data_IF_254785621273
#
_entry.id   IF_254785621273
#
_cell.length_a   1.000
_cell.length_b   1.000
_cell.length_c   1.000
_cell.angle_alpha   90.00
_cell.angle_beta   90.00
_cell.angle_gamma   90.00
#
_symmetry.space_group_name_H-M   'P 1'
#
loop_
_entity.id
_entity.type
_entity.pdbx_description
1 polymer ?
#
# COMPACT_ATOMS: atom_id res chain seq x y z
N UNK A 1 20.48 -7.94 -28.47
CA UNK A 1 19.05 -9.21 -28.20
C UNK A 1 20.21 -10.04 -28.93
N UNK A 2 20.49 -11.46 -28.21
CA UNK A 2 21.75 -12.08 -28.69
C UNK A 2 21.36 -13.41 -30.05
N UNK A 3 20.51 -13.18 -30.75
CA UNK A 3 20.53 -13.63 -31.80
C UNK A 3 19.22 -15.05 -31.63
N UNK A 4 19.06 -15.51 -30.53
CA UNK A 4 18.05 -16.16 -29.99
C UNK A 4 16.49 -16.36 -30.74
N UNK A 5 16.07 -16.95 -31.40
CA UNK A 5 15.13 -17.45 -31.94
C UNK A 5 13.87 -17.04 -30.40
N UNK A 6 12.90 -16.33 -30.65
CA UNK A 6 12.41 -16.03 -29.47
C UNK A 6 10.73 -15.58 -29.88
N UNK A 7 9.80 -16.30 -29.23
CA UNK A 7 8.39 -15.72 -29.24
C UNK A 7 7.78 -14.24 -29.01
N UNK A 8 8.44 -13.44 -28.64
CA UNK A 8 7.80 -12.30 -28.73
C UNK A 8 6.97 -11.67 -30.18
N UNK A 9 5.92 -11.18 -29.45
CA UNK A 9 5.11 -10.40 -30.14
C UNK A 9 5.62 -9.69 -30.81
N UNK A 10 6.41 -9.39 -32.08
CA UNK A 10 6.74 -8.45 -33.12
C UNK A 10 5.68 -7.13 -32.89
N UNK A 11 4.74 -7.48 -33.12
CA UNK A 11 3.41 -6.18 -33.15
C UNK A 11 3.12 -5.84 -31.48
N UNK A 12 2.91 -6.73 -31.34
CA UNK A 12 2.25 -6.22 -29.70
C UNK A 12 3.60 -5.69 -28.69
N UNK A 13 5.01 -5.81 -29.34
CA UNK A 13 6.18 -5.78 -28.23
C UNK A 13 5.88 -6.39 -27.17
N UNK A 14 4.96 -7.51 -26.37
CA UNK A 14 4.62 -8.30 -25.34
C UNK A 14 5.74 -9.95 -25.13
N UNK A 15 5.71 -10.17 -24.54
CA UNK A 15 5.70 -11.31 -24.02
C UNK A 15 4.74 -12.18 -23.40
N UNK A 16 4.94 -13.62 -24.36
CA UNK A 16 3.40 -14.60 -24.05
C UNK A 16 3.65 -14.83 -22.75
N UNK A 17 2.22 -15.12 -22.30
CA UNK A 17 1.94 -15.76 -21.17
C UNK A 17 3.00 -17.18 -20.43
N UNK A 18 3.37 -17.66 -21.12
CA UNK A 18 4.25 -18.89 -21.24
C UNK A 18 5.69 -18.82 -21.08
N UNK A 19 6.48 -17.57 -21.38
CA UNK A 19 7.46 -17.45 -20.94
C UNK A 19 7.26 -16.12 -19.82
N UNK A 20 6.17 -15.87 -19.63
CA UNK A 20 6.31 -15.12 -17.51
C UNK A 20 6.07 -16.74 -17.02
N UNK A 21 5.36 -17.85 -17.02
CA UNK A 21 5.60 -18.76 -15.96
C UNK A 21 6.78 -19.47 -16.16
N UNK A 22 7.38 -19.39 -17.15
CA UNK A 22 8.70 -20.17 -17.29
C UNK A 22 9.88 -19.11 -16.38
N UNK A 23 9.92 -17.68 -16.87
CA UNK A 23 10.72 -16.89 -16.30
C UNK A 23 10.20 -16.82 -15.03
N UNK A 24 9.66 -16.75 -13.92
CA UNK A 24 9.38 -16.48 -12.77
C UNK A 24 9.44 -18.25 -12.13
N UNK A 25 10.04 -19.49 -13.18
CA UNK A 25 9.92 -20.93 -12.70
C UNK A 25 11.44 -20.63 -12.38
N UNK A 26 12.07 -19.63 -13.72
CA UNK A 26 13.62 -20.06 -13.61
C UNK A 26 13.99 -19.19 -11.97
N UNK A 27 13.43 -18.19 -11.73
CA UNK A 27 13.93 -17.13 -10.88
C UNK A 27 12.84 -17.17 -9.62
N UNK A 28 13.11 -18.95 -8.96
CA UNK A 28 12.12 -18.18 -7.78
C UNK A 28 12.56 -17.07 -6.48
N UNK A 29 14.07 -16.54 -6.90
CA UNK A 29 14.00 -15.11 -5.97
C UNK A 29 13.37 -14.18 -6.06
N UNK A 30 13.06 -14.18 -7.47
CA UNK A 30 11.74 -13.07 -7.85
C UNK A 30 10.05 -13.25 -7.90
N UNK A 31 9.20 -11.93 -7.13
CA UNK A 31 8.27 -12.27 -7.05
C UNK A 31 7.08 -10.97 -7.39
N UNK A 32 5.85 -11.64 -7.56
CA UNK A 32 4.81 -10.30 -8.24
C UNK A 32 4.56 -9.59 -6.57
N UNK A 33 4.79 -8.23 -6.80
CA UNK A 33 4.50 -7.45 -5.86
C UNK A 33 3.56 -6.15 -5.66
N UNK A 34 2.80 -5.73 -4.92
CA UNK A 34 2.02 -4.52 -4.84
C UNK A 34 3.46 -3.26 -4.34
N UNK A 35 3.48 -2.21 -4.85
CA UNK A 35 4.36 -1.61 -3.81
C UNK A 35 3.39 -0.60 -2.69
N UNK A 36 3.64 -0.49 -1.74
CA UNK A 36 3.32 -0.17 -0.61
C UNK A 36 3.92 0.76 -0.17
N UNK A 37 3.15 1.97 -0.72
CA UNK A 37 3.44 3.45 0.01
C UNK A 37 3.81 3.75 1.46
N UNK A 38 5.35 3.31 2.45
CA UNK A 38 5.57 3.25 3.30
C UNK A 38 6.53 4.39 3.70
N UNK A 39 6.34 6.12 3.41
CA UNK A 39 6.99 6.77 3.12
C UNK A 39 8.14 6.66 4.49
N UNK A 40 9.41 6.92 4.04
CA UNK A 40 10.90 6.58 4.96
C UNK A 40 10.39 7.49 6.35
N UNK A 41 9.68 8.97 6.52
CA UNK A 41 9.36 9.97 6.85
C UNK A 41 8.20 8.93 8.14
N UNK A 42 7.00 8.23 8.20
CA UNK A 42 6.19 7.72 8.78
C UNK A 42 7.16 6.81 9.04
N UNK A 43 8.24 5.80 8.74
CA UNK A 43 8.71 5.65 9.57
C UNK A 43 9.63 5.81 10.49
N UNK A 44 9.98 6.84 10.72
CA UNK A 44 10.85 7.78 11.41
C UNK A 44 10.00 8.15 11.95
N UNK A 45 8.89 9.22 12.07
CA UNK A 45 8.09 9.50 12.97
C UNK A 45 7.44 7.88 13.57
N UNK A 46 7.34 7.14 13.31
CA UNK A 46 7.10 6.06 14.45
C UNK A 46 8.10 5.79 15.87
N UNK A 47 8.39 6.69 16.45
CA UNK A 47 9.21 6.24 17.62
C UNK A 47 8.51 6.04 18.87
N UNK A 48 9.26 5.73 19.73
CA UNK A 48 8.64 5.57 21.02
C UNK A 48 8.45 6.32 21.91
N UNK A 49 8.92 7.60 21.75
CA UNK A 49 8.83 9.14 22.65
C UNK A 49 7.38 9.47 22.28
N UNK A 50 7.14 9.81 20.53
CA UNK A 50 6.19 10.09 19.96
C UNK A 50 4.92 9.39 20.20
N UNK A 51 4.93 8.06 20.39
CA UNK A 51 4.37 7.03 20.66
C UNK A 51 3.21 7.68 21.72
N UNK A 52 4.41 7.46 23.05
CA UNK A 52 3.59 7.45 24.21
C UNK A 52 3.20 8.62 24.64
N UNK A 53 4.11 10.13 23.86
CA UNK A 53 3.52 11.36 24.19
C UNK A 53 2.14 11.28 23.39
N UNK A 54 1.65 10.64 22.72
CA UNK A 54 0.24 11.08 22.07
C UNK A 54 -0.72 10.40 22.96
N UNK A 55 -0.14 8.97 22.95
CA UNK A 55 -1.45 8.56 24.19
C UNK A 55 -1.35 8.86 25.44
N UNK A 56 -0.20 9.99 26.22
CA UNK A 56 -0.62 10.78 27.19
C UNK A 56 -1.53 11.82 27.06
N UNK A 57 -1.21 12.29 26.16
CA UNK A 57 -2.24 13.49 25.22
C UNK A 57 -3.79 12.95 25.38
N UNK A 58 -4.02 11.80 24.47
CA UNK A 58 -4.47 11.71 24.31
C UNK A 58 -5.61 11.33 25.97
N UNK A 59 -4.95 10.30 26.30
CA UNK A 59 -5.62 10.21 28.00
C UNK A 59 -6.09 11.57 28.60
N UNK A 60 -5.22 12.33 28.72
CA UNK A 60 -5.23 13.37 29.69
C UNK A 60 -6.74 14.54 28.93
N UNK A 61 -7.13 14.22 27.53
CA UNK A 61 -8.10 15.17 26.58
C UNK A 61 -9.44 14.18 26.89
N UNK A 62 -9.22 12.84 27.27
CA UNK A 62 -10.20 11.65 27.30
C UNK A 62 -10.96 12.00 29.20
N UNK A 63 -10.08 12.32 30.10
CA UNK A 63 -10.17 12.48 31.54
C UNK A 63 -10.98 13.90 31.57
N UNK A 64 -10.05 14.99 30.76
CA UNK A 64 -10.72 15.97 30.92
C UNK A 64 -11.91 16.95 30.54
N UNK A 65 -12.62 15.91 29.42
CA UNK A 65 -13.50 16.25 28.73
C UNK A 65 -14.78 14.89 28.82
N UNK A 66 -14.58 14.26 30.09
CA UNK A 66 -15.06 12.79 30.13
C UNK A 66 -15.53 12.28 28.92
N UNK A 67 -14.96 11.96 27.60
CA UNK A 67 -15.46 11.43 26.35
C UNK A 67 -15.24 9.98 26.65
N UNK A 68 -16.59 9.21 26.01
CA UNK A 68 -16.58 7.97 25.95
C UNK A 68 -16.17 7.65 24.74
N UNK A 69 -16.15 6.03 24.42
CA UNK A 69 -15.83 5.26 22.98
C UNK A 69 -16.70 5.82 21.96
N UNK A 70 -18.23 6.43 22.42
CA UNK A 70 -19.13 6.61 21.44
C UNK A 70 -19.09 7.97 21.25
N UNK A 71 -17.79 8.88 21.22
CA UNK A 71 -17.50 10.20 20.90
C UNK A 71 -15.98 10.49 19.77
N UNK A 72 -15.62 9.26 20.28
CA UNK A 72 -13.79 9.49 19.84
C UNK A 72 -13.90 8.71 18.83
N UNK A 73 -13.62 9.34 17.12
CA UNK A 73 -14.05 8.86 15.93
C UNK A 73 -12.81 8.80 15.67
N UNK A 74 -12.06 7.69 14.78
CA UNK A 74 -10.68 7.66 14.20
C UNK A 74 -11.15 7.72 12.44
N UNK A 75 -10.71 8.80 12.12
CA UNK A 75 -10.97 8.85 10.18
C UNK A 75 -9.73 8.79 9.53
N UNK A 76 -9.56 7.75 8.84
CA UNK A 76 -8.13 7.25 7.53
C UNK A 76 -9.19 7.57 6.05
N UNK A 77 -7.64 7.83 5.66
CA UNK A 77 -8.21 8.01 4.59
C UNK A 77 -7.18 6.21 3.48
N UNK A 78 -7.97 5.68 2.98
CA UNK A 78 -6.81 4.37 2.64
C UNK A 78 -7.14 4.66 0.40
N UNK A 79 -5.93 4.45 0.13
CA UNK A 79 -5.98 4.41 -1.48
C UNK A 79 -5.79 2.95 -1.59
N UNK A 80 -6.56 2.94 -2.05
CA UNK A 80 -6.95 1.61 -3.17
C UNK A 80 -6.89 1.84 -4.40
N UNK A 81 -5.36 1.81 -5.13
CA UNK A 81 -4.51 1.79 -6.04
C UNK A 81 -4.67 0.35 -7.16
N UNK A 82 -5.62 0.72 -8.23
CA UNK A 82 -5.46 -0.39 -9.07
C UNK A 82 -4.06 -0.54 -9.95
N UNK A 83 -3.29 -0.15 -9.78
CA UNK A 83 -1.65 -0.48 -10.02
C UNK A 83 -1.17 -1.79 -10.37
N UNK A 84 -0.56 -1.74 -11.28
CA UNK A 84 -0.49 -3.24 -11.82
C UNK A 84 0.88 -4.00 -10.90
N UNK A 85 0.80 -4.99 -10.65
CA UNK A 85 1.81 -5.47 -9.77
C UNK A 85 2.79 -5.21 -9.95
N UNK A 86 4.45 -5.08 -9.76
CA UNK A 86 5.66 -5.32 -10.25
C UNK A 86 6.81 -6.62 -9.63
N UNK A 87 7.17 -6.70 -10.55
CA UNK A 87 8.43 -8.15 -10.34
C UNK A 87 9.20 -7.02 -9.43
N UNK A 88 9.54 -8.32 -8.38
CA UNK A 88 10.61 -7.53 -7.39
C UNK A 88 11.48 -8.70 -6.79
N UNK A 89 12.39 -8.79 -5.69
CA UNK A 89 13.19 -9.42 -4.95
C UNK A 89 11.88 -10.13 -3.85
N UNK A 90 12.25 -11.20 -3.51
CA UNK A 90 11.42 -12.09 -2.46
C UNK A 90 12.70 -11.86 -1.87
N UNK A 91 11.55 -11.52 -0.42
CA UNK A 91 11.81 -10.69 0.82
C UNK A 91 12.27 -9.28 0.98
N UNK A 92 11.84 -8.76 0.22
CA UNK A 92 12.42 -7.17 0.03
C UNK A 92 10.84 -6.37 -0.04
N UNK A 93 10.97 -5.62 1.68
CA UNK A 93 9.51 -4.77 2.10
C UNK A 93 9.56 -3.88 0.79
N UNK A 94 10.54 -2.98 0.34
CA UNK A 94 11.07 -1.50 0.15
C UNK A 94 11.16 -1.38 -1.22
N UNK A 95 10.07 -1.99 -2.36
CA UNK A 95 10.14 -1.58 -3.71
C UNK A 95 9.98 -0.26 -3.93
N UNK A 96 10.66 0.73 -4.59
CA UNK A 96 10.93 1.98 -5.16
C UNK A 96 10.63 2.06 -6.02
N UNK A 97 9.10 2.10 -7.12
CA UNK A 97 9.24 2.37 -8.31
C UNK A 97 8.98 3.64 -8.73
N UNK A 98 10.44 4.11 -9.82
CA UNK A 98 10.24 5.14 -10.57
C UNK A 98 9.53 4.98 -11.46
N UNK A 99 8.21 4.44 -11.48
CA UNK A 99 7.41 4.18 -12.83
C UNK A 99 6.80 5.85 -13.44
N UNK A 100 7.02 5.53 -14.77
CA UNK A 100 7.24 6.70 -15.80
C UNK A 100 5.81 5.90 -16.40
N UNK A 101 4.94 7.21 -16.33
CA UNK A 101 3.55 7.96 -17.07
C UNK A 101 2.54 7.13 -16.70
N UNK A 102 1.17 7.01 -15.71
CA UNK A 102 -0.31 6.57 -16.51
C UNK A 102 -0.69 5.66 -16.28
N UNK A 103 -1.72 5.95 -15.57
CA UNK A 103 -3.06 4.98 -15.45
C UNK A 103 -3.48 3.65 -14.92
N UNK A 104 -3.09 4.27 -13.25
CA UNK A 104 -4.03 3.35 -12.34
C UNK A 104 -5.12 4.49 -11.61
N UNK A 105 -6.35 3.72 -12.24
CA UNK A 105 -7.22 4.37 -10.98
C UNK A 105 -7.01 4.09 -9.51
N UNK A 106 -6.89 5.43 -8.94
CA UNK A 106 -6.66 5.43 -7.39
C UNK A 106 -8.29 5.70 -6.96
N UNK A 107 -8.66 4.52 -6.29
CA UNK A 107 -9.73 4.98 -5.51
C UNK A 107 -9.45 5.29 -3.98
N UNK A 108 -9.52 6.58 -3.70
CA UNK A 108 -9.71 6.87 -2.63
C UNK A 108 -10.85 6.49 -1.59
N UNK A 109 -10.53 5.44 -0.32
CA UNK A 109 -11.51 5.23 0.46
C UNK A 109 -11.46 6.44 1.57
N UNK A 110 -12.43 6.96 1.85
CA UNK A 110 -12.56 7.60 3.44
C UNK A 110 -13.25 6.89 4.64
N UNK A 111 -12.89 6.33 5.99
CA UNK A 111 -13.71 5.36 6.28
C UNK A 111 -14.21 6.49 8.12
N UNK A 112 -14.96 6.35 8.77
CA UNK A 112 -14.43 7.03 9.70
C UNK A 112 -15.82 6.17 10.73
N UNK A 113 -14.83 5.70 11.91
CA UNK A 113 -15.62 4.44 13.05
C UNK A 113 -15.35 5.61 14.51
N UNK A 114 -15.90 5.27 15.41
CA UNK A 114 -15.98 5.20 17.07
C UNK A 114 -15.42 3.86 17.16
N UNK A 115 -14.19 4.39 18.59
CA UNK A 115 -13.85 3.81 19.55
C UNK A 115 -14.75 2.62 20.29
N UNK A 116 -16.17 3.17 20.21
CA UNK A 116 -16.93 1.42 20.49
C UNK A 116 -17.65 0.92 19.35
N UNK A 117 -17.04 1.16 17.84
CA UNK A 117 -17.71 0.76 16.88
C UNK A 117 -18.31 0.99 16.31
N UNK A 118 -19.20 2.31 16.08
CA UNK A 118 -20.20 3.01 15.09
C UNK A 118 -19.35 3.18 13.81
N UNK A 119 -19.99 3.42 12.43
CA UNK A 119 -18.99 3.45 12.14
C UNK A 119 -20.30 4.36 11.02
N UNK A 120 -20.12 5.34 10.25
CA UNK A 120 -21.11 5.85 9.89
C UNK A 120 -20.30 6.05 8.31
N UNK A 121 -21.41 5.61 7.23
CA UNK A 121 -21.44 5.97 5.90
C UNK A 121 -21.76 6.65 5.38
N UNK A 122 -21.57 7.86 4.69
CA UNK A 122 -22.14 8.85 3.85
C UNK A 122 -22.34 8.33 2.76
N UNK A 123 -23.51 7.66 2.08
CA UNK A 123 -23.57 7.21 0.75
C UNK A 123 -23.95 8.83 -0.14
N UNK A 124 -23.16 8.59 -1.00
CA UNK A 124 -23.40 9.60 -2.16
C UNK A 124 -25.00 9.92 -2.79
#
# INVERSE_FOLDING_TARGET
MNGMSHTFNKEKKMTGKKWYQTFMRRHPEISLRQPEPTSLARAQAFNKEAVYRYFDLLEKIIDENGLVGSHIYNMDETGVSTVQKVIGQKGTHQIGSLSSGERGTNTTVVCCASANGNYTYHPW
#
